data_IF_322969652532
#
_entry.id   IF_322969652532
#
_cell.length_a   1.000
_cell.length_b   1.000
_cell.length_c   1.000
_cell.angle_alpha   90.00
_cell.angle_beta   90.00
_cell.angle_gamma   90.00
#
_symmetry.space_group_name_H-M   'P 1'
#
loop_
_entity.id
_entity.type
_entity.pdbx_description
1 polymer ?
#
# COMPACT_ATOMS: atom_id res chain seq x y z
N UNK A 1 -9.28 29.85 -19.32
CA UNK A 1 -7.74 29.34 -20.04
C UNK A 1 -7.07 30.57 -20.10
N UNK A 2 -6.45 31.05 -19.35
CA UNK A 2 -5.55 31.67 -19.03
C UNK A 2 -3.57 31.45 -19.38
N UNK A 3 -3.14 31.89 -20.26
CA UNK A 3 -2.35 31.22 -20.71
C UNK A 3 -0.44 31.40 -19.71
N UNK A 4 -1.14 31.50 -18.49
CA UNK A 4 -0.39 31.75 -17.53
C UNK A 4 0.27 30.47 -16.80
N UNK A 5 0.94 29.92 -17.61
CA UNK A 5 1.65 28.67 -16.60
C UNK A 5 2.71 29.46 -15.81
N UNK A 6 2.64 28.58 -14.57
CA UNK A 6 3.26 28.87 -13.37
C UNK A 6 3.99 27.63 -13.44
N UNK A 7 4.10 26.61 -13.62
CA UNK A 7 4.91 25.58 -13.41
C UNK A 7 5.05 24.57 -14.62
N UNK A 8 5.71 24.22 -15.36
CA UNK A 8 6.19 23.19 -15.97
C UNK A 8 5.91 21.50 -15.90
N UNK A 9 5.65 20.53 -16.60
CA UNK A 9 5.53 19.29 -16.54
C UNK A 9 7.35 18.63 -15.82
N UNK A 10 7.65 18.66 -14.47
CA UNK A 10 8.88 18.39 -14.25
C UNK A 10 9.48 19.10 -13.56
N UNK A 11 9.04 20.39 -12.98
CA UNK A 11 9.77 21.45 -12.57
C UNK A 11 9.71 20.44 -10.99
N UNK A 12 10.89 21.32 -10.43
CA UNK A 12 10.55 20.71 -8.80
C UNK A 12 9.45 22.06 -8.05
N UNK A 13 9.00 21.71 -7.37
CA UNK A 13 8.37 22.86 -6.40
C UNK A 13 8.89 22.36 -4.77
N UNK A 14 9.34 23.81 -4.50
CA UNK A 14 9.80 24.03 -3.26
C UNK A 14 8.92 24.54 -2.59
N UNK A 15 9.34 24.74 -1.10
CA UNK A 15 8.34 25.35 -0.28
C UNK A 15 7.52 26.96 -0.52
N UNK A 16 8.23 27.97 -1.39
CA UNK A 16 7.73 29.19 -1.57
C UNK A 16 6.91 29.13 -2.84
N UNK A 17 6.76 27.80 -3.71
CA UNK A 17 6.38 27.57 -5.10
C UNK A 17 4.87 26.69 -4.50
N UNK A 18 5.23 26.30 -3.86
CA UNK A 18 3.57 26.12 -3.32
C UNK A 18 2.64 26.97 -2.33
N UNK A 19 3.46 27.81 -1.57
CA UNK A 19 2.90 29.11 -1.38
C UNK A 19 2.09 30.05 -2.53
N UNK A 20 3.09 30.03 -3.43
CA UNK A 20 2.66 30.73 -5.12
C UNK A 20 1.44 29.89 -5.49
N UNK A 21 1.19 29.10 -5.96
CA UNK A 21 0.62 28.01 -6.14
C UNK A 21 -1.08 28.08 -5.46
N UNK A 22 -0.97 27.95 -4.54
CA UNK A 22 -2.13 28.26 -3.72
C UNK A 22 -2.84 29.90 -3.60
N UNK A 23 -1.67 30.83 -3.18
CA UNK A 23 -2.14 32.11 -3.68
C UNK A 23 -2.66 32.34 -5.04
N UNK A 24 -2.67 31.63 -6.38
CA UNK A 24 -2.97 31.02 -7.34
C UNK A 24 -4.62 30.35 -7.40
N UNK A 25 -5.04 30.38 -6.44
CA UNK A 25 -6.04 29.31 -6.57
C UNK A 25 -6.31 28.07 -6.74
N UNK A 26 -5.40 27.10 -7.44
CA UNK A 26 -5.40 25.98 -7.79
C UNK A 26 -5.30 25.33 -6.42
N UNK A 27 -6.65 24.33 -6.44
CA UNK A 27 -7.05 23.58 -5.40
C UNK A 27 -6.27 22.01 -5.79
N UNK A 28 -5.63 21.74 -6.86
CA UNK A 28 -5.15 20.26 -6.75
C UNK A 28 -3.90 20.25 -7.82
N UNK A 29 -2.81 19.71 -7.70
CA UNK A 29 -1.52 19.76 -8.52
C UNK A 29 -0.52 17.85 -8.32
N UNK A 30 -1.01 17.68 -9.18
CA UNK A 30 -0.33 16.07 -9.51
C UNK A 30 0.71 16.17 -9.28
N UNK A 31 1.98 15.25 -8.59
CA UNK A 31 2.94 15.19 -7.94
C UNK A 31 3.67 13.82 -8.88
N UNK A 32 4.44 13.71 -8.98
CA UNK A 32 5.23 12.31 -8.78
C UNK A 32 5.86 11.80 -7.38
N UNK A 33 5.23 10.66 -7.02
CA UNK A 33 5.53 9.94 -5.59
C UNK A 33 6.41 8.74 -6.54
N UNK A 34 7.28 7.78 -5.00
CA UNK A 34 7.72 6.87 -5.62
C UNK A 34 6.49 5.58 -4.82
N UNK A 35 5.71 5.99 -4.96
CA UNK A 35 4.46 4.95 -4.81
C UNK A 35 4.04 4.67 -6.69
N UNK A 36 3.72 5.69 -7.18
CA UNK A 36 3.42 5.88 -8.60
C UNK A 36 4.56 5.55 -9.72
N UNK A 37 5.83 5.23 -9.48
CA UNK A 37 7.05 5.51 -10.29
C UNK A 37 7.01 4.31 -11.13
N UNK A 38 7.20 4.38 -12.56
CA UNK A 38 7.08 3.36 -13.85
C UNK A 38 8.43 2.83 -13.80
N UNK A 39 9.61 2.95 -12.91
CA UNK A 39 10.84 1.73 -12.73
C UNK A 39 10.46 0.92 -12.61
N UNK A 40 11.09 -0.36 -13.35
CA UNK A 40 11.42 -1.68 -12.85
C UNK A 40 12.05 -2.13 -11.70
N UNK A 41 13.32 -1.45 -11.99
CA UNK A 41 14.03 -1.46 -10.26
C UNK A 41 14.36 0.12 -9.88
N UNK A 42 14.06 -0.14 -8.31
CA UNK A 42 14.32 0.62 -7.42
C UNK A 42 13.07 1.90 -8.02
N UNK A 43 13.45 3.36 -7.29
CA UNK A 43 12.60 4.24 -7.98
C UNK A 43 13.39 5.35 -8.68
N UNK A 44 13.32 5.95 -9.60
CA UNK A 44 13.72 6.69 -10.31
C UNK A 44 14.05 7.73 -9.22
N UNK A 45 15.11 8.97 -9.80
CA UNK A 45 15.76 10.00 -9.48
C UNK A 45 13.95 11.22 -9.45
N UNK A 46 13.48 11.69 -9.95
CA UNK A 46 12.28 12.66 -10.05
C UNK A 46 11.34 12.16 -9.34
N UNK A 47 11.03 10.39 -9.02
CA UNK A 47 9.84 10.35 -8.43
C UNK A 47 9.97 10.25 -7.24
N UNK A 48 11.33 9.99 -6.37
CA UNK A 48 12.28 10.03 -5.01
C UNK A 48 11.98 11.52 -4.50
N UNK A 49 12.65 12.07 -5.57
CA UNK A 49 12.66 13.75 -5.64
C UNK A 49 14.18 14.04 -4.50
N UNK A 50 13.71 15.25 -3.54
CA UNK A 50 14.46 15.71 -2.88
C UNK A 50 14.95 15.02 -1.70
N UNK A 51 16.71 14.74 -1.84
CA UNK A 51 17.65 14.61 -0.54
C UNK A 51 17.23 15.24 0.72
N UNK A 52 16.74 14.88 1.72
CA UNK A 52 16.38 15.74 2.86
C UNK A 52 17.90 15.99 3.84
N UNK A 53 18.66 15.19 3.52
CA UNK A 53 19.76 15.08 4.43
C UNK A 53 20.78 16.27 3.61
N UNK A 54 20.89 15.80 2.47
CA UNK A 54 21.47 17.03 1.69
C UNK A 54 21.06 17.97 0.56
N UNK A 55 19.78 18.14 1.03
CA UNK A 55 19.31 19.40 0.84
C UNK A 55 19.32 19.76 -1.37
N UNK A 56 19.37 18.85 -1.46
CA UNK A 56 19.16 18.53 -3.02
C UNK A 56 18.66 17.30 -3.61
N UNK A 57 18.38 17.49 -5.01
CA UNK A 57 17.95 16.16 -5.89
C UNK A 57 19.05 14.89 -5.38
N UNK A 58 18.17 14.15 -5.30
CA UNK A 58 18.93 12.95 -4.76
C UNK A 58 19.61 11.83 -5.71
N UNK A 59 20.78 11.64 -5.82
CA UNK A 59 21.94 11.18 -6.54
C UNK A 59 21.28 9.85 -7.16
N UNK A 60 21.75 9.20 -8.48
CA UNK A 60 21.80 7.91 -8.53
C UNK A 60 22.48 6.80 -7.97
N UNK A 61 22.27 6.15 -7.60
CA UNK A 61 22.42 4.92 -7.02
C UNK A 61 22.52 5.05 -5.36
N UNK A 62 22.05 5.91 -5.34
CA UNK A 62 21.67 6.07 -3.20
C UNK A 62 20.46 5.06 -2.94
N UNK A 63 21.08 4.44 -2.01
CA UNK A 63 20.34 3.38 -0.96
C UNK A 63 19.33 3.89 -0.07
N UNK A 64 17.94 4.32 -1.12
CA UNK A 64 16.97 5.42 -0.67
C UNK A 64 16.02 3.76 -0.48
N UNK A 65 16.21 2.82 0.02
CA UNK A 65 15.43 1.34 0.36
C UNK A 65 16.20 1.83 1.67
N UNK A 66 17.07 1.62 2.11
CA UNK A 66 17.98 1.39 3.17
C UNK A 66 17.34 2.58 4.24
N UNK A 67 17.68 3.99 3.28
CA UNK A 67 17.28 5.11 3.92
C UNK A 67 15.46 5.19 4.67
N UNK A 68 15.03 4.54 3.98
CA UNK A 68 13.44 4.75 3.93
C UNK A 68 13.10 3.84 5.28
N UNK A 69 14.04 2.51 5.45
CA UNK A 69 13.64 1.53 6.34
C UNK A 69 14.09 2.04 7.68
N UNK A 70 15.37 2.65 7.83
CA UNK A 70 16.06 3.43 8.88
C UNK A 70 15.28 4.77 9.63
N UNK A 71 14.29 5.36 8.48
CA UNK A 71 13.91 6.90 8.61
C UNK A 71 12.40 6.43 9.09
N UNK A 72 12.08 4.47 8.72
CA UNK A 72 10.99 4.46 9.94
C UNK A 72 10.93 3.14 10.63
N UNK A 73 12.29 3.03 10.79
CA UNK A 73 12.88 2.30 12.04
C UNK A 73 13.37 2.68 13.51
N UNK A 74 13.47 4.24 13.07
CA UNK A 74 14.49 4.98 14.18
C UNK A 74 13.06 5.48 15.25
N UNK A 75 12.38 6.00 14.67
CA UNK A 75 10.65 6.44 15.31
C UNK A 75 10.65 5.25 16.19
N UNK A 76 10.54 4.12 15.78
CA UNK A 76 9.87 2.86 16.34
C UNK A 76 10.18 2.31 17.60
N UNK A 77 11.92 2.46 17.90
CA UNK A 77 11.90 2.48 19.29
C UNK A 77 11.48 3.24 20.09
N UNK A 78 11.36 5.00 20.34
CA UNK A 78 10.54 5.84 20.67
C UNK A 78 9.48 5.48 20.66
N UNK A 79 8.76 5.07 20.03
CA UNK A 79 7.23 4.68 20.21
C UNK A 79 6.87 3.56 21.13
N UNK A 80 8.22 2.67 21.50
CA UNK A 80 7.80 1.48 21.85
C UNK A 80 7.42 1.57 23.37
N UNK A 81 8.73 3.10 23.75
CA UNK A 81 8.37 3.46 24.66
C UNK A 81 7.70 4.43 25.34
N UNK A 82 6.89 4.63 24.52
CA UNK A 82 5.78 6.00 24.91
C UNK A 82 4.84 5.20 25.19
N UNK A 83 4.37 4.15 24.74
CA UNK A 83 3.11 3.18 24.74
C UNK A 83 2.73 2.36 26.39
N UNK A 84 4.11 2.71 26.75
CA UNK A 84 4.32 2.08 28.27
C UNK A 84 4.09 3.26 29.19
N UNK A 85 3.72 4.19 28.93
CA UNK A 85 3.54 5.78 29.78
C UNK A 85 1.94 6.17 29.31
N UNK A 86 1.39 5.86 28.45
CA UNK A 86 -0.15 6.36 28.00
C UNK A 86 -1.34 5.31 28.36
N UNK A 87 -1.25 5.22 29.63
CA UNK A 87 -2.15 4.13 30.66
C UNK A 87 -3.21 4.74 31.36
N UNK A 88 -4.23 5.87 30.69
CA UNK A 88 -4.78 6.91 31.06
C UNK A 88 -6.10 7.31 30.79
N UNK A 89 -5.80 6.62 28.79
CA UNK A 89 -7.14 7.43 28.53
C UNK A 89 -8.20 5.79 27.70
N UNK A 90 -8.65 6.14 28.54
CA UNK A 90 -10.21 5.21 28.71
C UNK A 90 -11.16 5.31 26.99
N UNK A 91 -11.12 4.84 25.77
CA UNK A 91 -11.60 4.88 25.20
C UNK A 91 -11.53 4.84 23.56
N UNK A 92 -10.32 4.88 23.52
CA UNK A 92 -9.37 5.04 22.12
C UNK A 92 -8.64 3.42 21.58
N UNK A 93 -8.92 3.20 20.72
CA UNK A 93 -8.85 1.96 19.81
C UNK A 93 -7.18 2.05 20.61
N UNK A 94 -6.67 0.39 21.26
CA UNK A 94 -5.42 0.59 22.06
C UNK A 94 -4.62 -0.18 20.46
N UNK A 95 -5.26 -0.01 19.80
CA UNK A 95 -3.89 -0.02 18.54
C UNK A 95 -3.19 0.95 17.93
N UNK A 96 -3.00 1.64 18.83
CA UNK A 96 -2.18 3.11 18.44
C UNK A 96 -0.87 3.00 18.44
N UNK A 97 -0.24 2.43 18.06
CA UNK A 97 1.27 2.47 17.87
C UNK A 97 2.06 1.93 17.10
N UNK A 98 3.01 0.76 17.57
CA UNK A 98 3.57 0.01 16.81
C UNK A 98 3.25 -1.02 16.56
N UNK A 99 2.53 -1.86 17.34
CA UNK A 99 1.35 -2.91 16.69
C UNK A 99 0.71 -2.16 15.59
N UNK A 100 0.21 -2.00 15.44
CA UNK A 100 -0.83 -1.22 14.60
C UNK A 100 0.06 -1.07 13.17
N UNK A 101 1.46 -0.49 13.31
CA UNK A 101 2.71 -0.66 11.93
C UNK A 101 2.66 -1.30 11.56
N UNK A 102 2.73 -2.52 12.35
CA UNK A 102 3.39 -4.12 12.21
C UNK A 102 2.36 -5.11 11.45
N UNK A 103 0.95 -4.34 11.95
CA UNK A 103 -0.41 -5.22 11.53
C UNK A 103 -0.43 -4.66 10.23
N UNK A 104 0.09 -3.72 9.20
CA UNK A 104 0.06 -2.86 7.98
C UNK A 104 1.15 -3.75 7.42
N UNK A 105 2.33 -3.26 8.07
CA UNK A 105 3.62 -3.74 7.15
C UNK A 105 3.42 -5.55 6.83
N UNK A 106 3.29 -6.08 8.11
CA UNK A 106 3.12 -7.48 8.21
C UNK A 106 1.82 -8.45 7.15
N UNK A 107 1.08 -7.19 6.75
CA UNK A 107 -0.06 -7.52 6.06
C UNK A 107 -0.77 -8.63 6.76
N UNK A 108 -0.84 -8.48 8.32
CA UNK A 108 -1.73 -9.51 9.40
C UNK A 108 -3.34 -9.09 9.14
N UNK A 109 -3.36 -10.62 8.44
CA UNK A 109 -5.27 -11.04 8.28
C UNK A 109 -5.94 -11.27 9.57
N UNK A 110 -5.94 -11.39 10.26
CA UNK A 110 -6.48 -11.60 12.23
C UNK A 110 -6.01 -10.23 12.38
N UNK A 111 -7.19 -8.85 11.74
CA UNK A 111 -7.67 -7.81 12.17
C UNK A 111 -8.05 -7.52 13.62
N UNK A 112 -7.28 -7.19 14.85
CA UNK A 112 -8.21 -6.78 15.77
C UNK A 112 -9.39 -6.39 15.95
N UNK A 113 -9.57 -5.55 15.40
CA UNK A 113 -10.54 -4.52 14.44
C UNK A 113 -11.16 -3.99 13.42
N UNK A 114 -11.81 -5.18 12.77
CA UNK A 114 -11.80 -4.59 10.81
C UNK A 114 -13.29 -3.71 10.54
N UNK A 115 -12.84 -3.01 9.99
CA UNK A 115 -13.82 -2.12 9.51
C UNK A 115 -14.77 -2.69 8.24
N UNK A 116 -16.12 -2.15 8.10
CA UNK A 116 -16.55 -2.66 7.22
C UNK A 116 -16.37 -1.33 6.38
N UNK A 117 -16.20 -1.90 4.63
CA UNK A 117 -15.27 -1.36 3.78
C UNK A 117 -16.96 -1.37 2.60
N UNK A 118 -17.26 -0.09 1.94
CA UNK A 118 -18.15 -0.01 0.74
C UNK A 118 -17.71 -1.35 -0.46
N UNK A 119 -18.21 -2.00 -1.04
CA UNK A 119 -18.37 -2.91 -2.06
C UNK A 119 -18.60 -2.02 -3.61
N UNK A 120 -19.37 -0.93 -3.05
CA UNK A 120 -19.87 -0.05 -4.45
C UNK A 120 -19.87 0.99 -4.04
N UNK A 121 -19.82 2.15 -5.08
CA UNK A 121 -20.12 3.79 -5.52
C UNK A 121 -21.34 3.84 -5.30
N UNK A 122 -21.75 4.77 -4.25
CA UNK A 122 -23.13 5.30 -4.31
C UNK A 122 -24.11 6.02 -3.49
N UNK A 123 -24.77 6.38 -2.64
CA UNK A 123 -24.76 7.16 -1.39
C UNK A 123 -25.72 6.42 -0.30
N UNK A 124 -25.54 6.94 0.75
CA UNK A 124 -25.98 6.46 1.97
C UNK A 124 -27.08 6.44 1.97
N UNK A 125 -28.27 5.95 1.75
CA UNK A 125 -30.45 6.42 2.13
C UNK A 125 -30.30 5.96 3.23
N UNK A 126 -29.88 4.74 4.15
CA UNK A 126 -30.19 5.05 5.87
C UNK A 126 -29.85 4.26 7.01
N UNK A 127 -29.17 3.97 8.12
CA UNK A 127 -28.65 3.94 9.42
C UNK A 127 -29.50 3.47 10.11
N UNK A 128 -30.19 2.33 10.05
CA UNK A 128 -31.04 1.55 10.69
C UNK A 128 -30.40 0.43 12.11
N UNK A 129 -31.65 0.66 12.67
CA UNK A 129 -31.12 -0.41 13.61
C UNK A 129 -31.73 -1.74 13.94
N UNK A 130 -31.79 -3.01 13.37
CA UNK A 130 -32.01 -3.74 13.55
C UNK A 130 -31.69 -5.04 14.31
N UNK A 131 -32.73 -5.30 15.46
CA UNK A 131 -32.71 -6.24 16.53
C UNK A 131 -31.27 -6.27 17.10
N UNK A 132 -30.99 -4.79 17.68
CA UNK A 132 -29.23 -4.36 18.20
C UNK A 132 -28.50 -4.19 17.48
N UNK A 133 -28.42 -4.73 16.31
CA UNK A 133 -27.10 -4.81 14.71
C UNK A 133 -27.70 -3.07 13.95
N UNK A 134 -26.47 -2.73 13.63
CA UNK A 134 -26.77 -1.66 12.88
C UNK A 134 -26.55 -1.83 11.45
N UNK A 135 -27.09 -1.63 10.78
CA UNK A 135 -27.54 -1.50 8.99
C UNK A 135 -27.16 -0.27 8.44
N UNK A 136 -26.33 -0.12 7.82
CA UNK A 136 -26.18 0.54 6.24
C UNK A 136 -26.60 0.06 5.10
N UNK A 137 -27.66 1.10 4.62
CA UNK A 137 -27.78 0.68 3.17
C UNK A 137 -27.20 1.49 2.49
N UNK A 138 -26.45 1.08 1.21
CA UNK A 138 -26.03 1.89 0.22
C UNK A 138 -26.64 1.74 -1.01
N UNK A 139 -27.30 3.01 -1.53
CA UNK A 139 -27.66 2.60 -3.17
C UNK A 139 -26.54 2.88 -3.87
N UNK A 140 -26.03 1.68 -4.59
CA UNK A 140 -25.28 1.89 -5.75
C UNK A 140 -25.66 2.65 -6.60
N UNK A 141 -24.28 3.40 -7.37
CA UNK A 141 -24.95 4.05 -9.07
C UNK A 141 -24.77 3.01 -9.91
N UNK A 142 -24.30 1.85 -9.74
CA UNK A 142 -24.49 0.38 -10.53
C UNK A 142 -24.86 -0.48 -9.98
N UNK A 143 -25.44 -1.28 -10.95
CA UNK A 143 -26.60 -2.77 -10.14
C UNK A 143 -24.71 -3.78 -10.00
N UNK A 144 -25.22 -4.01 -8.93
CA UNK A 144 -24.34 -4.69 -8.35
C UNK A 144 -24.78 -6.46 -8.01
N UNK A 145 -24.05 -7.52 -8.58
CA UNK A 145 -24.35 -8.69 -8.34
C UNK A 145 -24.29 -9.03 -7.18
N UNK A 146 -24.99 -9.19 -5.88
CA UNK A 146 -24.69 -10.01 -4.58
C UNK A 146 -25.21 -11.37 -4.76
N UNK A 147 -25.01 -12.69 -4.07
CA UNK A 147 -25.38 -13.80 -4.37
C UNK A 147 -26.21 -14.32 -5.41
N UNK A 148 -25.43 -14.09 -6.52
CA UNK A 148 -26.16 -14.67 -7.96
C UNK A 148 -27.55 -13.16 -8.16
N UNK A 149 -27.78 -12.26 -7.33
CA UNK A 149 -28.98 -11.41 -7.23
C UNK A 149 -28.53 -9.84 -7.89
N UNK A 150 -28.85 -9.12 -8.92
CA UNK A 150 -28.66 -7.82 -8.75
C UNK A 150 -29.73 -6.84 -8.44
N UNK A 151 -28.77 -6.14 -7.22
CA UNK A 151 -29.32 -4.90 -6.67
C UNK A 151 -28.88 -3.96 -6.65
N UNK A 152 -29.31 -2.86 -6.35
CA UNK A 152 -28.58 -1.50 -6.19
C UNK A 152 -28.86 -0.97 -5.07
N UNK A 153 -29.20 -1.66 -4.53
CA UNK A 153 -29.43 -1.42 -2.80
C UNK A 153 -28.40 -2.32 -2.22
N UNK A 154 -27.39 -2.31 -1.31
CA UNK A 154 -26.60 -3.20 -0.48
C UNK A 154 -26.30 -2.95 0.97
N UNK A 155 -26.85 -4.10 1.46
CA UNK A 155 -26.92 -3.72 3.11
C UNK A 155 -25.53 -4.07 4.04
N UNK A 156 -25.38 -3.04 4.56
CA UNK A 156 -23.66 -3.57 5.19
C UNK A 156 -24.11 -3.70 7.23
N UNK A 157 -24.29 -5.16 7.27
CA UNK A 157 -24.32 -4.93 8.87
C UNK A 157 -23.39 -5.17 9.47
N UNK A 158 -22.85 -4.40 10.26
CA UNK A 158 -22.18 -3.97 11.90
C UNK A 158 -22.66 -4.58 12.39
N UNK A 159 -21.00 -5.23 13.50
CA UNK A 159 -21.08 -5.51 14.89
C UNK A 159 -21.15 -4.38 15.68
N UNK A 160 -22.17 -4.83 16.61
CA UNK A 160 -22.67 -4.29 18.13
C UNK A 160 -21.51 -2.78 18.40
N UNK A 161 -20.28 -3.67 18.26
CA UNK A 161 -19.02 -2.62 19.00
C UNK A 161 -18.62 -1.49 17.55
N UNK A 162 -19.19 -1.51 16.68
CA UNK A 162 -18.50 -0.27 15.76
C UNK A 162 -19.51 0.76 15.43
N UNK A 163 -19.06 2.10 15.53
CA UNK A 163 -19.91 3.10 15.46
C UNK A 163 -19.55 3.19 13.33
N UNK A 164 -20.46 3.89 12.76
CA UNK A 164 -20.78 4.22 11.59
C UNK A 164 -20.16 5.63 11.18
N UNK A 165 -19.18 5.74 10.51
CA UNK A 165 -18.34 6.84 10.16
C UNK A 165 -18.86 7.70 9.08
N UNK A 166 -19.85 7.11 8.42
CA UNK A 166 -20.46 7.86 7.35
C UNK A 166 -22.03 8.44 7.74
N UNK A 167 -22.66 9.18 7.14
CA UNK A 167 -24.31 9.93 7.64
C UNK A 167 -24.94 9.83 6.55
N UNK A 168 -26.32 9.82 7.26
CA UNK A 168 -27.32 9.28 6.00
C UNK A 168 -26.87 10.73 4.74
N UNK A 169 -27.00 10.50 3.81
CA UNK A 169 -26.75 11.36 2.38
C UNK A 169 -25.18 11.31 1.98
N UNK A 170 -24.38 10.84 2.66
CA UNK A 170 -23.06 10.54 2.31
C UNK A 170 -22.95 9.96 0.91
N UNK A 171 -21.89 10.61 0.15
CA UNK A 171 -21.27 9.89 -0.94
C UNK A 171 -20.13 8.87 -0.46
N UNK A 172 -20.17 7.74 -0.99
CA UNK A 172 -19.56 6.65 -0.91
C UNK A 172 -18.45 6.21 -2.03
N UNK A 173 -17.49 6.07 -2.17
CA UNK A 173 -16.94 5.63 -3.09
C UNK A 173 -16.20 3.45 -3.01
N UNK A 174 -16.13 3.11 -4.06
CA UNK A 174 -15.12 1.76 -3.49
C UNK A 174 -14.04 1.53 -2.52
N UNK A 175 -14.61 1.17 -1.75
CA UNK A 175 -13.01 1.20 -0.64
C UNK A 175 -13.13 2.02 0.51
N UNK A 176 -14.36 2.59 0.38
CA UNK A 176 -14.97 3.88 1.88
C UNK A 176 -14.70 3.23 3.16
N UNK A 177 -14.22 3.59 3.74
CA UNK A 177 -14.52 2.78 5.17
C UNK A 177 -15.85 3.18 5.64
N UNK A 178 -16.96 2.35 6.29
CA UNK A 178 -18.27 2.95 6.08
C UNK A 178 -18.35 2.83 8.04
N UNK A 179 -17.43 1.86 8.91
CA UNK A 179 -17.36 2.20 9.97
C UNK A 179 -15.80 2.53 10.72
N UNK A 180 -15.87 2.74 11.81
CA UNK A 180 -14.52 2.27 12.46
C UNK A 180 -13.66 1.18 12.91
N UNK A 181 -12.53 1.34 12.89
CA UNK A 181 -11.76 0.16 12.66
C UNK A 181 -10.83 0.05 11.46
N UNK A 182 -9.56 -1.11 11.18
CA UNK A 182 -8.96 -0.99 10.05
C UNK A 182 -9.59 -2.06 9.06
N UNK A 183 -9.37 -1.26 8.11
CA UNK A 183 -9.92 -2.07 6.58
C UNK A 183 -8.47 -3.27 6.02
N UNK A 184 -9.34 -4.33 5.88
CA UNK A 184 -8.39 -5.44 5.66
C UNK A 184 -8.00 -5.24 4.48
N UNK A 185 -6.53 -5.24 4.20
CA UNK A 185 -5.65 -4.51 2.79
C UNK A 185 -6.34 -5.55 1.80
N UNK A 186 -6.22 -7.28 1.63
CA UNK A 186 -6.65 -7.78 0.56
C UNK A 186 -8.09 -7.50 0.28
N UNK A 187 -9.07 -7.45 1.10
CA UNK A 187 -10.19 -6.90 1.02
C UNK A 187 -10.49 -5.33 -0.38
N UNK A 188 -9.30 -4.59 0.54
CA UNK A 188 -9.33 -3.15 0.24
C UNK A 188 -8.80 -3.50 -1.20
N UNK A 189 -7.94 -4.22 -1.58
CA UNK A 189 -7.02 -4.36 -3.03
C UNK A 189 -8.15 -4.94 -3.84
N UNK A 190 -8.90 -5.97 -3.57
CA UNK A 190 -9.94 -6.69 -4.09
C UNK A 190 -10.72 -5.63 -4.60
N UNK A 191 -11.37 -4.97 -4.02
CA UNK A 191 -12.30 -4.27 -4.22
C UNK A 191 -12.26 -2.67 -5.56
N UNK A 192 -11.25 -2.01 -4.27
CA UNK A 192 -10.88 -0.72 -4.96
C UNK A 192 -9.81 -0.62 -5.89
N UNK A 193 -8.37 -1.81 -5.33
CA UNK A 193 -7.57 -1.66 -6.60
C UNK A 193 -6.15 -1.42 -5.93
N UNK A 194 -5.68 -1.71 -6.43
CA UNK A 194 -3.68 -1.40 -5.96
C UNK A 194 -3.89 0.06 -5.29
N UNK A 195 -4.34 0.95 -6.21
CA UNK A 195 -3.55 2.33 -5.47
C UNK A 195 -4.26 2.82 -4.54
N UNK A 196 -5.85 2.51 -4.10
CA UNK A 196 -6.64 3.13 -2.89
C UNK A 196 -6.26 2.07 -1.85
N UNK A 197 -6.15 0.84 -2.00
CA UNK A 197 -4.95 0.00 -1.15
C UNK A 197 -3.63 0.46 -0.72
N UNK A 198 -2.47 0.67 -1.88
CA UNK A 198 -1.43 1.87 -1.14
C UNK A 198 -1.50 2.74 -0.45
N UNK A 199 -2.29 3.89 -1.10
CA UNK A 199 -2.74 4.95 -0.03
C UNK A 199 -3.23 4.78 1.22
N UNK A 200 -4.01 3.87 1.28
CA UNK A 200 -4.77 3.87 2.57
C UNK A 200 -3.07 2.97 3.82
N UNK A 201 -2.81 2.35 2.91
CA UNK A 201 -1.37 2.16 3.70
C UNK A 201 -0.47 2.89 4.50
N UNK A 202 -0.61 4.23 3.20
CA UNK A 202 0.96 4.95 3.29
C UNK A 202 -0.21 6.02 4.49
N UNK A 203 -1.24 6.12 4.00
CA UNK A 203 -2.11 7.31 5.34
C UNK A 203 -2.28 6.79 6.88
N UNK A 204 -2.53 5.41 6.69
CA UNK A 204 -2.79 5.43 8.14
C UNK A 204 -1.12 4.91 9.05
N UNK A 205 0.17 4.64 8.29
CA UNK A 205 0.68 4.28 8.95
C UNK A 205 1.65 5.84 8.84
N UNK A 206 1.54 7.27 8.45
CA UNK A 206 1.55 8.60 8.59
C UNK A 206 1.11 8.80 9.51
N UNK A 207 -0.32 8.66 9.80
CA UNK A 207 -1.20 9.03 10.90
C UNK A 207 -0.66 8.28 12.39
N UNK A 208 -0.51 7.58 12.74
CA UNK A 208 0.73 7.15 13.60
C UNK A 208 1.30 7.17 14.07
N UNK A 209 2.28 7.66 12.81
CA UNK A 209 3.95 8.60 12.99
C UNK A 209 3.07 10.00 14.16
N UNK A 210 2.80 10.59 12.91
CA UNK A 210 1.75 11.50 13.38
C UNK A 210 0.96 12.18 14.78
N UNK A 211 0.42 11.21 15.48
CA UNK A 211 -0.22 11.21 16.82
C UNK A 211 0.83 10.89 17.55
N UNK A 212 2.16 10.16 17.18
CA UNK A 212 3.03 10.09 18.47
C UNK A 212 4.62 10.94 18.17
N UNK A 213 3.43 11.97 17.88
CA UNK A 213 4.72 13.37 17.18
C UNK A 213 6.19 13.20 16.55
N UNK A 214 6.42 11.95 15.59
CA UNK A 214 7.62 11.12 15.29
C UNK A 214 7.52 11.34 13.77
N UNK A 215 6.95 12.27 13.10
CA UNK A 215 6.97 12.42 11.74
C UNK A 215 7.36 11.99 10.86
N UNK A 216 7.39 10.60 10.17
CA UNK A 216 8.14 10.19 9.21
C UNK A 216 7.56 11.04 8.03
N UNK A 217 8.74 11.20 6.41
CA UNK A 217 8.94 11.78 5.21
C UNK A 217 8.05 10.92 4.50
N UNK A 218 6.65 11.17 4.21
CA UNK A 218 5.76 10.30 3.33
C UNK A 218 6.24 9.28 2.39
N UNK A 219 7.40 10.09 1.45
CA UNK A 219 8.11 9.16 0.70
C UNK A 219 8.84 8.16 1.09
N UNK A 220 9.22 7.71 2.30
CA UNK A 220 9.37 6.57 2.91
C UNK A 220 8.92 5.45 3.14
N UNK A 221 7.73 5.89 3.64
CA UNK A 221 6.64 5.17 3.68
C UNK A 221 5.85 4.63 2.41
N UNK A 222 6.01 5.14 1.45
CA UNK A 222 5.73 5.10 -0.33
C UNK A 222 6.51 4.18 -0.63
N UNK A 223 7.89 3.70 -0.70
CA UNK A 223 9.03 3.12 -0.83
C UNK A 223 8.49 1.82 -0.02
N UNK A 224 8.43 1.71 1.04
CA UNK A 224 8.31 0.17 1.64
C UNK A 224 6.97 -0.21 1.35
N UNK A 225 5.48 0.86 1.64
CA UNK A 225 4.62 0.52 0.88
C UNK A 225 4.39 -0.04 -0.28
N UNK A 226 5.68 0.13 -1.35
CA UNK A 226 5.35 -0.58 -2.83
C UNK A 226 5.87 -1.54 -3.06
N UNK A 227 6.70 -1.95 -1.95
CA UNK A 227 7.59 -3.08 -2.04
C UNK A 227 6.69 -4.35 -1.57
N UNK A 228 5.39 -4.20 -0.65
CA UNK A 228 4.34 -5.21 -0.67
C UNK A 228 3.56 -5.61 -1.80
N UNK A 229 3.71 -4.27 -2.31
CA UNK A 229 2.78 -4.87 -4.15
C UNK A 229 3.18 -4.85 -5.19
N UNK A 230 5.04 -5.14 -4.98
CA UNK A 230 6.40 -5.46 -6.01
C UNK A 230 5.78 -6.96 -6.44
N UNK A 231 5.02 -8.33 -6.22
CA UNK A 231 5.18 -9.46 -6.57
C UNK A 231 3.78 -9.99 -7.49
N UNK A 232 4.18 -10.69 -8.14
CA UNK A 232 3.11 -11.06 -9.20
C UNK A 232 3.36 -12.33 -9.32
N UNK A 233 1.87 -13.16 -8.97
CA UNK A 233 1.57 -14.89 -9.31
C UNK A 233 1.23 -15.04 -10.90
N UNK A 234 1.95 -15.96 -11.04
CA UNK A 234 1.80 -16.27 -12.43
C UNK A 234 0.41 -17.39 -12.38
N UNK A 235 -0.34 -16.45 -13.38
CA UNK A 235 -1.76 -16.66 -13.76
C UNK A 235 -2.00 -18.25 -15.06
N UNK A 236 -1.26 -17.54 -15.99
CA UNK A 236 -0.94 -17.85 -17.02
C UNK A 236 0.76 -17.96 -17.61
N UNK A 237 1.50 -19.40 -17.99
CA UNK A 237 2.76 -18.90 -17.91
C UNK A 237 3.13 -19.06 -19.11
N UNK A 238 2.25 -19.16 -20.22
CA UNK A 238 2.74 -18.52 -21.51
C UNK A 238 3.70 -19.80 -22.27
N UNK A 239 4.99 -19.21 -23.06
CA UNK A 239 6.28 -20.05 -23.30
C UNK A 239 7.10 -20.00 -22.12
N UNK A 240 7.02 -19.25 -21.19
CA UNK A 240 7.84 -18.99 -20.15
C UNK A 240 8.46 -19.90 -19.46
N UNK A 241 9.52 -19.93 -18.76
CA UNK A 241 10.09 -21.01 -18.05
C UNK A 241 9.56 -20.80 -16.73
N UNK A 242 8.27 -19.87 -16.26
CA UNK A 242 7.56 -19.90 -14.70
C UNK A 242 6.12 -21.35 -14.98
N UNK A 243 5.74 -21.30 -13.68
CA UNK A 243 4.68 -22.49 -13.78
C UNK A 243 3.71 -21.82 -13.12
N UNK A 244 2.42 -21.95 -13.29
CA UNK A 244 1.24 -22.00 -12.84
C UNK A 244 1.27 -21.61 -11.29
N UNK A 245 1.13 -20.24 -10.62
CA UNK A 245 1.24 -20.22 -9.16
C UNK A 245 2.61 -19.63 -8.47
N UNK A 246 3.34 -19.86 -9.27
CA UNK A 246 4.56 -18.97 -8.92
C UNK A 246 4.53 -17.83 -8.90
N UNK A 247 5.02 -17.25 -7.45
CA UNK A 247 5.44 -15.57 -7.21
C UNK A 247 6.76 -15.39 -7.30
N UNK A 248 6.79 -14.05 -8.60
CA UNK A 248 8.00 -14.11 -9.02
C UNK A 248 8.07 -11.95 -8.85
N UNK A 249 9.21 -11.45 -8.42
CA UNK A 249 9.15 -10.00 -9.00
C UNK A 249 8.66 -9.56 -10.45
N UNK A 250 8.18 -8.41 -10.42
CA UNK A 250 7.44 -7.61 -11.21
C UNK A 250 8.57 -7.72 -12.69
N UNK A 251 10.13 -7.13 -12.32
CA UNK A 251 11.18 -6.87 -13.38
C UNK A 251 11.85 -8.12 -14.01
N UNK A 252 11.21 -9.82 -13.10
CA UNK A 252 11.66 -10.80 -13.59
C UNK A 252 10.47 -11.11 -15.03
N UNK A 253 9.03 -11.09 -14.51
CA UNK A 253 8.22 -11.14 -15.27
C UNK A 253 8.14 -10.38 -16.71
N UNK A 254 8.64 -9.44 -16.52
CA UNK A 254 8.90 -8.17 -18.01
C UNK A 254 9.98 -9.01 -18.47
N UNK A 255 11.29 -9.22 -17.88
CA UNK A 255 12.16 -9.30 -18.80
C UNK A 255 11.91 -10.58 -19.31
N UNK A 256 11.50 -11.76 -19.26
CA UNK A 256 10.88 -12.87 -19.56
C UNK A 256 10.12 -12.73 -20.79
N UNK A 257 8.92 -11.83 -20.30
CA UNK A 257 7.95 -11.25 -21.46
C UNK A 257 8.82 -10.76 -22.70
N UNK A 258 9.95 -10.02 -22.44
CA UNK A 258 10.57 -9.35 -23.55
C UNK A 258 10.96 -10.39 -24.58
N UNK A 259 11.72 -11.57 -23.50
CA UNK A 259 12.55 -12.37 -24.37
C UNK A 259 11.60 -13.45 -25.42
N UNK A 260 10.50 -13.73 -24.71
CA UNK A 260 9.77 -14.42 -25.42
C UNK A 260 8.92 -13.99 -26.25
N UNK A 261 8.34 -12.35 -26.52
CA UNK A 261 7.80 -11.91 -27.42
C UNK A 261 8.57 -11.39 -28.39
N UNK A 262 9.83 -11.27 -28.19
CA UNK A 262 11.01 -11.07 -29.14
C UNK A 262 11.49 -12.79 -30.29
N UNK A 263 10.86 -13.67 -29.38
CA UNK A 263 10.85 -14.83 -30.37
C UNK A 263 9.38 -15.28 -30.88
N UNK A 264 8.43 -14.50 -30.72
CA UNK A 264 7.28 -14.10 -31.38
C UNK A 264 6.45 -15.20 -30.24
N UNK A 265 6.51 -15.62 -29.26
CA UNK A 265 5.79 -16.99 -28.57
C UNK A 265 5.08 -16.06 -27.21
N UNK A 266 4.58 -16.57 -26.73
CA UNK A 266 2.85 -16.13 -25.69
C UNK A 266 3.75 -15.41 -24.75
N UNK A 267 3.64 -14.63 -24.52
CA UNK A 267 3.86 -13.92 -22.81
C UNK A 267 3.21 -14.70 -21.59
N UNK A 268 4.06 -14.43 -20.37
CA UNK A 268 3.38 -14.79 -19.46
C UNK A 268 2.33 -13.57 -18.65
N UNK A 269 1.04 -14.61 -18.09
CA UNK A 269 0.39 -13.34 -17.36
C UNK A 269 0.37 -13.92 -15.58
N UNK A 270 0.12 -12.78 -15.20
CA UNK A 270 0.24 -12.38 -13.75
C UNK A 270 -0.38 -11.45 -13.10
N UNK A 271 -1.38 -11.70 -12.02
CA UNK A 271 -1.94 -10.85 -11.04
C UNK A 271 -0.87 -10.18 -9.61
N UNK A 272 -1.21 -9.03 -9.69
CA UNK A 272 -0.70 -8.44 -8.34
C UNK A 272 -0.96 -9.31 -7.42
N UNK A 273 0.24 -9.87 -5.97
CA UNK A 273 -0.18 -10.14 -4.94
C UNK A 273 0.13 -9.23 -4.08
N UNK A 274 -0.37 -8.30 -3.01
CA UNK A 274 -0.05 -8.58 -1.74
C UNK A 274 0.64 -9.13 -1.03
N UNK A 275 1.85 -8.62 -0.34
CA UNK A 275 2.55 -9.37 0.48
C UNK A 275 3.21 -8.74 1.90
N UNK A 276 3.07 -9.33 3.02
CA UNK A 276 4.31 -8.44 3.88
C UNK A 276 5.39 -8.13 3.67
N UNK A 277 6.22 -7.13 4.00
CA UNK A 277 7.42 -7.30 4.19
C UNK A 277 8.27 -8.28 4.41
N UNK A 278 8.11 -8.88 5.38
CA UNK A 278 8.89 -10.14 5.84
C UNK A 278 8.72 -11.16 5.15
N UNK A 279 7.80 -11.25 4.44
CA UNK A 279 7.67 -12.25 2.99
C UNK A 279 8.14 -11.77 2.18
N UNK A 280 8.22 -10.62 1.90
CA UNK A 280 8.92 -9.91 0.75
C UNK A 280 10.43 -10.31 0.49
N UNK A 281 11.10 -9.42 1.60
CA UNK A 281 12.07 -10.13 1.92
C UNK A 281 13.00 -11.68 2.24
N UNK A 282 12.03 -12.43 1.86
CA UNK A 282 12.10 -13.97 2.17
C UNK A 282 12.19 -14.26 1.05
N UNK A 283 11.59 -13.94 -0.24
CA UNK A 283 11.31 -14.43 -1.67
C UNK A 283 11.93 -13.84 -2.29
N UNK A 284 13.10 -12.86 -2.02
CA UNK A 284 13.62 -12.18 -3.30
C UNK A 284 14.65 -13.22 -4.15
N UNK A 285 14.34 -12.46 -5.10
CA UNK A 285 15.68 -13.45 -6.01
C UNK A 285 17.00 -13.96 -5.63
N UNK A 286 17.68 -13.22 -4.47
CA UNK A 286 18.98 -13.42 -3.98
C UNK A 286 18.62 -14.26 -2.82
N UNK A 287 18.87 -15.30 -2.76
CA UNK A 287 19.30 -16.33 -1.66
C UNK A 287 19.60 -15.83 -0.52
N UNK A 288 21.07 -15.43 -1.08
CA UNK A 288 22.22 -14.98 0.24
C UNK A 288 21.53 -13.67 0.76
N UNK A 289 20.77 -12.67 -0.05
CA UNK A 289 20.29 -11.74 0.97
C UNK A 289 19.23 -11.80 1.71
N UNK A 290 18.13 -13.45 1.33
CA UNK A 290 16.88 -13.73 1.96
C UNK A 290 17.82 -14.23 3.42
N UNK A 291 18.62 -15.28 3.03
CA UNK A 291 19.22 -15.86 4.37
C UNK A 291 19.82 -15.37 5.05
N UNK A 292 20.28 -13.69 4.74
CA UNK A 292 21.01 -12.41 5.60
C UNK A 292 19.86 -12.50 6.63
N UNK A 293 18.47 -12.17 6.02
CA UNK A 293 17.59 -11.72 7.22
C UNK A 293 16.92 -12.76 8.28
N UNK A 294 16.35 -14.03 7.76
CA UNK A 294 15.62 -15.31 9.16
C UNK A 294 16.01 -16.08 8.09
N UNK A 295 15.73 -17.57 9.05
CA UNK A 295 15.69 -18.64 8.11
C UNK A 295 17.12 -19.13 7.17
N UNK A 296 17.97 -18.91 7.90
CA UNK A 296 19.19 -18.79 7.02
C UNK A 296 19.36 -20.31 6.74
N UNK A 297 19.58 -21.44 7.41
CA UNK A 297 19.69 -22.94 7.30
C UNK A 297 18.63 -23.55 6.20
N UNK A 298 17.29 -23.18 6.66
CA UNK A 298 16.06 -23.00 5.62
C UNK A 298 16.57 -23.08 3.87
N UNK A 299 17.01 -21.62 3.94
CA UNK A 299 16.92 -20.93 2.87
C UNK A 299 18.40 -21.42 2.07
N UNK A 300 19.68 -21.45 2.67
CA UNK A 300 21.10 -22.36 2.68
C UNK A 300 20.20 -23.92 1.97
N UNK A 301 19.79 -24.94 2.56
CA UNK A 301 19.10 -25.94 2.12
C UNK A 301 18.46 -26.44 1.07
N UNK A 302 17.51 -25.04 1.11
CA UNK A 302 16.37 -24.37 -0.66
C UNK A 302 17.22 -24.84 -1.83
N UNK A 303 18.22 -23.51 -1.20
CA UNK A 303 19.11 -22.77 -2.45
C UNK A 303 20.32 -24.21 -3.23
N UNK A 304 20.91 -25.06 -2.36
CA UNK A 304 22.03 -25.88 -2.39
C UNK A 304 21.05 -27.30 -3.32
N UNK A 305 19.69 -27.67 -2.51
CA UNK A 305 19.35 -28.29 -3.61
C UNK A 305 18.49 -27.54 -4.71
N UNK A 306 18.09 -26.52 -4.99
CA UNK A 306 17.79 -26.48 -6.61
C UNK A 306 19.02 -25.88 -7.26
N UNK A 307 20.52 -26.01 -6.60
CA UNK A 307 21.25 -25.45 -7.31
C UNK A 307 21.61 -23.59 -7.61
N UNK A 308 20.76 -23.20 -7.01
CA UNK A 308 20.67 -21.73 -7.31
C UNK A 308 21.80 -21.08 -7.13
N UNK A 309 22.10 -20.32 -8.15
CA UNK A 309 23.38 -19.08 -8.04
C UNK A 309 22.86 -17.86 -7.63
N UNK A 310 23.49 -16.80 -7.31
CA UNK A 310 23.08 -15.80 -6.80
C UNK A 310 24.23 -14.96 -7.17
N UNK A 311 23.05 -14.16 -8.01
CA UNK A 311 23.76 -12.65 -8.66
C UNK A 311 24.58 -12.00 -8.25
N UNK A 312 24.54 -11.67 -7.04
CA UNK A 312 24.86 -10.50 -5.64
C UNK A 312 24.49 -9.57 -6.02
N UNK A 313 23.28 -9.03 -6.56
CA UNK A 313 22.40 -8.11 -6.69
C UNK A 313 21.13 -8.07 -5.75
N UNK A 314 21.00 -8.34 -4.57
CA UNK A 314 20.01 -7.85 -3.81
C UNK A 314 19.89 -6.97 -2.96
#
# INVERSE_FOLDING_TARGET
KDDNTLYKKGDLIEKDDAQKIEEAGVKEVHVRTPITCGSLHGVCQQCYGFDLGRNAMVKVGEAVGTIASQSIGEPGTQLTLRTFHAGGVTGQDITTGLPRIEELFEKRSNIKSPAVISKSEGEVVDIRTKEGVKIIEVLSDKEVTINKVKTKSIEYELDKRRTPRVKKGDRVELGTLLTDGSANIDELFKIAGDEVAKDYVVREVAKVYELNSAPVAKKHIEIVTGLMFSRRRVTQPGDTHFSTGDIIENIQLVRANEKVEAEGKLPAKAEIVVKGISEVALSTKSWLSSASFQHTTRILVSAAVSGDVDDLRG
#
